data_IF_776840359012
#
_entry.id   IF_776840359012
#
_cell.length_a   1.000
_cell.length_b   1.000
_cell.length_c   1.000
_cell.angle_alpha   90.00
_cell.angle_beta   90.00
_cell.angle_gamma   90.00
#
_symmetry.space_group_name_H-M   'P 1'
#
loop_
_entity.id
_entity.type
_entity.pdbx_description
1 polymer ?
#
# COMPACT_ATOMS: atom_id res chain seq x y z
N UNK A 1 7.54 15.82 2.69
CA UNK A 1 6.38 16.51 1.87
C UNK A 1 5.37 17.17 3.10
N UNK A 2 4.69 18.22 2.50
CA UNK A 2 3.24 18.69 3.55
C UNK A 2 2.30 17.81 2.92
N UNK A 3 1.47 17.31 3.80
CA UNK A 3 0.58 16.22 3.85
C UNK A 3 -0.66 17.17 3.32
N UNK A 4 -0.93 18.09 2.52
CA UNK A 4 -1.98 18.85 2.29
C UNK A 4 -1.83 18.83 0.54
N UNK A 5 -1.03 17.69 0.20
CA UNK A 5 -0.45 17.82 -1.49
C UNK A 5 -1.00 16.50 -1.32
N UNK A 6 -1.72 15.63 -0.67
CA UNK A 6 -1.51 13.94 -1.34
C UNK A 6 -3.13 13.48 -1.12
N UNK A 7 -3.80 14.28 -0.39
CA UNK A 7 -5.18 13.41 -0.75
C UNK A 7 -5.86 15.05 -1.40
N UNK A 8 -7.09 14.27 -1.55
CA UNK A 8 -8.37 15.68 -2.22
C UNK A 8 -9.37 15.22 -1.80
N UNK A 9 -10.45 16.21 -1.31
CA UNK A 9 -11.87 15.66 -0.94
C UNK A 9 -12.52 16.11 -1.63
N UNK A 10 -13.71 15.10 -1.83
CA UNK A 10 -14.99 15.02 -2.81
C UNK A 10 -15.07 16.75 -2.85
N UNK A 11 -15.26 17.26 -2.06
CA UNK A 11 -16.20 18.30 -2.27
C UNK A 11 -14.90 19.26 -3.38
N UNK A 12 -13.23 19.10 -2.57
CA UNK A 12 -12.87 20.01 -3.68
C UNK A 12 -12.65 19.67 -4.80
N UNK A 13 -12.18 17.80 -5.25
CA UNK A 13 -12.63 17.49 -6.93
C UNK A 13 -13.51 18.09 -7.41
N UNK A 14 -15.10 18.24 -7.04
CA UNK A 14 -16.10 18.58 -7.31
C UNK A 14 -16.27 19.61 -7.73
N UNK A 15 -15.48 20.77 -7.25
CA UNK A 15 -15.46 22.16 -7.43
C UNK A 15 -14.36 22.42 -8.29
N UNK A 16 -13.21 21.56 -8.58
CA UNK A 16 -11.75 21.78 -9.95
C UNK A 16 -12.98 21.46 -11.02
N UNK A 17 -13.77 20.50 -11.10
CA UNK A 17 -14.31 19.64 -12.22
C UNK A 17 -15.48 20.74 -12.76
N UNK A 18 -15.69 21.47 -11.29
CA UNK A 18 -16.72 22.04 -12.20
C UNK A 18 -15.86 24.20 -12.74
N UNK A 19 -15.01 24.26 -12.47
CA UNK A 19 -14.22 25.26 -12.82
C UNK A 19 -13.80 24.76 -14.01
N UNK A 20 -14.40 23.54 -14.27
CA UNK A 20 -13.40 23.14 -16.28
C UNK A 20 -11.89 22.76 -16.39
N UNK A 21 -11.12 22.32 -15.05
CA UNK A 21 -10.57 21.63 -14.34
C UNK A 21 -10.72 20.07 -14.96
N UNK A 22 -9.36 19.32 -15.68
CA UNK A 22 -9.85 17.90 -15.92
C UNK A 22 -8.31 17.16 -15.76
N UNK A 23 -8.17 17.02 -14.13
CA UNK A 23 -7.18 16.22 -13.80
C UNK A 23 -7.61 14.65 -14.46
N UNK A 24 -6.93 13.62 -14.97
CA UNK A 24 -7.33 12.43 -14.96
C UNK A 24 -7.31 11.81 -13.80
N UNK A 25 -8.89 11.14 -13.93
CA UNK A 25 -9.19 10.53 -13.05
C UNK A 25 -9.38 8.86 -12.95
N UNK A 26 -8.50 8.17 -12.09
CA UNK A 26 -8.14 7.14 -11.97
C UNK A 26 -8.77 5.84 -11.20
N UNK A 27 -9.66 5.15 -11.13
CA UNK A 27 -10.10 4.14 -10.74
C UNK A 27 -9.68 2.95 -10.51
N UNK A 28 -9.24 2.39 -9.35
CA UNK A 28 -8.03 1.44 -9.03
C UNK A 28 -8.88 0.64 -8.21
N UNK A 29 -10.36 0.45 -8.27
CA UNK A 29 -10.90 -0.80 -6.92
C UNK A 29 -10.30 -2.34 -7.83
N UNK A 30 -10.41 -2.80 -6.45
CA UNK A 30 -9.56 -3.92 -6.65
C UNK A 30 -10.05 -4.62 -5.11
N UNK A 31 -10.03 -6.36 -4.83
CA UNK A 31 -10.45 -6.56 -3.77
C UNK A 31 -9.38 -8.25 -3.90
N UNK A 32 -8.39 -8.75 -2.62
CA UNK A 32 -8.30 -9.87 -2.69
C UNK A 32 -9.17 -10.80 -2.71
N UNK A 33 -8.74 -11.78 -3.33
CA UNK A 33 -9.60 -12.68 -4.11
C UNK A 33 -10.98 -12.36 -4.62
N UNK A 34 -10.86 -11.43 -4.77
CA UNK A 34 -12.50 -10.86 -5.41
C UNK A 34 -12.22 -10.89 -7.07
N UNK A 35 -13.70 -10.30 -7.20
CA UNK A 35 -13.49 -9.61 -8.93
C UNK A 35 -12.64 -8.63 -9.00
N UNK A 36 -11.78 -8.13 -10.42
CA UNK A 36 -10.89 -7.18 -10.45
C UNK A 36 -11.55 -6.01 -10.88
N UNK A 37 -12.81 -5.53 -10.48
CA UNK A 37 -13.57 -4.36 -10.21
C UNK A 37 -13.93 -3.97 -11.44
N UNK A 38 -13.83 -4.57 -12.34
CA UNK A 38 -13.93 -3.80 -14.07
C UNK A 38 -16.04 -3.71 -14.04
N UNK A 39 -16.54 -4.71 -13.41
CA UNK A 39 -17.90 -4.57 -13.96
C UNK A 39 -18.43 -3.29 -12.65
N UNK A 40 -17.66 -3.70 -11.71
CA UNK A 40 -18.46 -2.35 -10.51
C UNK A 40 -18.14 -0.83 -10.96
N UNK A 41 -16.83 -0.75 -11.87
CA UNK A 41 -16.35 0.62 -12.17
C UNK A 41 -17.43 0.61 -13.95
N UNK A 42 -17.77 -0.33 -14.54
CA UNK A 42 -18.99 -0.18 -15.79
C UNK A 42 -19.83 0.27 -14.77
N UNK A 43 -20.85 -0.03 -13.98
CA UNK A 43 -21.56 -0.04 -13.44
C UNK A 43 -21.63 1.29 -12.76
N UNK A 44 -20.93 2.01 -12.01
CA UNK A 44 -20.65 3.39 -11.54
C UNK A 44 -19.51 3.93 -11.35
N UNK A 45 -19.01 4.96 -12.29
CA UNK A 45 -17.58 5.83 -11.39
C UNK A 45 -17.64 7.56 -11.45
N UNK A 46 -16.71 7.76 -10.95
CA UNK A 46 -16.33 9.19 -11.07
C UNK A 46 -16.40 9.88 -12.63
N UNK A 47 -17.29 10.62 -12.56
CA UNK A 47 -17.42 11.29 -14.28
C UNK A 47 -15.77 11.55 -14.95
N UNK A 48 -15.79 10.68 -16.46
CA UNK A 48 -14.75 10.93 -16.81
C UNK A 48 -13.32 10.26 -16.52
N UNK A 49 -13.64 9.14 -15.15
CA UNK A 49 -12.74 8.22 -14.92
C UNK A 49 -11.98 7.27 -15.66
N UNK A 50 -10.93 6.55 -15.34
CA UNK A 50 -10.44 5.84 -16.32
C UNK A 50 -10.11 4.22 -15.34
N UNK A 51 -10.85 2.98 -15.73
CA UNK A 51 -10.02 1.91 -14.92
C UNK A 51 -8.75 1.69 -15.34
N UNK A 52 -8.52 1.87 -14.08
CA UNK A 52 -6.80 1.14 -13.94
C UNK A 52 -6.89 -0.13 -13.27
N UNK A 53 -6.29 -1.36 -14.06
CA UNK A 53 -6.45 -2.96 -13.49
C UNK A 53 -4.84 -3.24 -12.60
N UNK A 54 -5.03 -3.31 -11.55
CA UNK A 54 -4.42 -3.38 -10.38
C UNK A 54 -3.51 -4.32 -10.76
N UNK A 55 -3.79 -5.78 -11.19
CA UNK A 55 -2.89 -7.20 -11.50
C UNK A 55 -2.48 -6.74 -12.75
N UNK A 56 -2.97 -6.59 -13.72
CA UNK A 56 -2.41 -6.18 -14.97
C UNK A 56 -1.48 -5.26 -15.61
N UNK A 57 -1.57 -4.07 -14.66
CA UNK A 57 -0.85 -2.07 -15.27
C UNK A 57 -0.27 -1.65 -14.37
N UNK A 58 -0.92 -2.13 -12.61
CA UNK A 58 0.07 -1.73 -11.22
C UNK A 58 0.62 -3.14 -10.74
N UNK A 59 0.47 -4.61 -11.41
CA UNK A 59 1.51 -5.61 -10.79
C UNK A 59 2.12 -6.22 -12.38
N UNK A 60 2.95 -7.37 -12.13
CA UNK A 60 2.87 -8.21 -12.93
C UNK A 60 2.93 -9.11 -12.70
N UNK A 61 1.28 -10.23 -13.47
CA UNK A 61 0.72 -10.95 -12.93
C UNK A 61 1.62 -12.42 -12.97
N UNK A 62 1.26 -12.88 -12.11
CA UNK A 62 2.48 -14.38 -11.44
C UNK A 62 1.56 -15.13 -10.99
N UNK A 63 2.03 -16.40 -11.82
CA UNK A 63 0.86 -17.96 -10.77
C UNK A 63 1.44 -18.30 -9.97
N UNK A 64 0.50 -18.61 -8.98
CA UNK A 64 0.84 -19.09 -7.87
C UNK A 64 1.83 -19.92 -7.32
N UNK A 65 2.51 -20.48 -6.24
CA UNK A 65 3.73 -21.34 -6.68
C UNK A 65 5.00 -21.35 -7.46
N UNK A 66 5.36 -19.90 -8.45
CA UNK A 66 6.22 -20.18 -9.43
C UNK A 66 7.81 -19.33 -9.01
N UNK A 67 8.26 -19.57 -9.48
CA UNK A 67 9.81 -19.02 -9.35
C UNK A 67 9.21 -17.22 -9.30
N UNK A 68 8.89 -16.94 -10.39
CA UNK A 68 8.49 -15.38 -10.40
C UNK A 68 8.14 -14.81 -9.04
N UNK A 69 6.77 -15.73 -8.49
CA UNK A 69 6.46 -15.12 -7.29
C UNK A 69 7.18 -15.21 -6.05
N UNK A 70 7.41 -16.30 -5.86
CA UNK A 70 8.88 -16.82 -4.71
C UNK A 70 9.63 -15.01 -5.11
N UNK A 71 10.75 -14.94 -6.31
CA UNK A 71 11.21 -14.13 -6.49
C UNK A 71 10.61 -12.57 -6.40
N UNK A 72 9.63 -12.03 -6.57
CA UNK A 72 8.89 -11.18 -6.55
C UNK A 72 7.77 -10.17 -5.15
N UNK A 73 7.11 -11.74 -4.81
CA UNK A 73 5.70 -11.83 -4.27
C UNK A 73 5.01 -12.08 -5.20
N UNK A 74 3.18 -11.67 -4.71
CA UNK A 74 2.01 -11.91 -5.47
C UNK A 74 1.88 -10.93 -6.40
N UNK A 75 2.46 -9.15 -5.85
CA UNK A 75 1.91 -8.43 -6.79
C UNK A 75 3.82 -7.71 -7.20
N UNK A 76 4.44 -8.05 -7.90
CA UNK A 76 5.77 -7.64 -8.23
C UNK A 76 5.19 -6.35 -9.02
N UNK A 77 6.18 -5.63 -8.88
CA UNK A 77 6.03 -4.19 -9.80
C UNK A 77 6.47 -4.30 -11.23
N UNK A 78 5.50 -3.67 -11.95
CA UNK A 78 5.41 -3.66 -13.46
C UNK A 78 7.10 -3.41 -13.98
N UNK A 79 8.14 -3.80 -15.09
CA UNK A 79 9.08 -2.56 -15.77
C UNK A 79 8.46 -1.13 -15.73
N UNK A 80 9.59 -0.54 -15.63
CA UNK A 80 9.10 0.74 -16.09
C UNK A 80 8.29 1.14 -16.88
N UNK A 81 8.61 0.49 -18.54
CA UNK A 81 8.46 0.63 -19.46
C UNK A 81 6.77 0.09 -19.71
N UNK A 82 6.33 -0.97 -19.20
CA UNK A 82 5.15 -1.69 -19.18
C UNK A 82 4.72 -0.77 -18.58
N UNK A 83 4.99 -0.18 -17.35
CA UNK A 83 4.14 1.40 -16.58
C UNK A 83 3.95 2.26 -17.20
N UNK A 84 4.98 3.00 -18.10
CA UNK A 84 4.81 3.73 -18.95
C UNK A 84 3.22 3.47 -19.88
N UNK A 85 3.73 2.50 -20.22
CA UNK A 85 2.20 2.07 -21.66
C UNK A 85 1.31 1.93 -20.71
N UNK A 86 0.60 1.83 -19.68
CA UNK A 86 -0.01 1.93 -18.72
C UNK A 86 -0.98 3.07 -18.34
N UNK A 87 0.31 4.02 -18.08
CA UNK A 87 0.23 5.33 -17.70
C UNK A 87 -0.43 6.22 -19.47
N UNK A 88 0.42 5.99 -20.27
CA UNK A 88 -0.52 6.49 -21.43
C UNK A 88 -1.65 5.67 -21.79
N UNK A 89 -2.08 4.70 -22.01
CA UNK A 89 -3.27 4.36 -21.94
C UNK A 89 -4.35 4.73 -21.13
N UNK A 90 -4.26 4.65 -20.25
CA UNK A 90 -4.91 5.88 -18.68
C UNK A 90 -5.27 7.48 -19.37
N UNK A 91 -4.14 7.94 -20.17
CA UNK A 91 -4.78 9.32 -21.27
C UNK A 91 -3.95 10.38 -20.60
N UNK A 92 -2.92 10.14 -19.92
CA UNK A 92 -1.99 10.72 -18.50
C UNK A 92 -1.10 11.57 -20.06
N UNK A 93 -1.23 12.96 -19.71
CA UNK A 93 0.12 13.28 -20.67
C UNK A 93 0.93 13.92 -19.72
N UNK A 94 2.63 14.28 -20.53
CA UNK A 94 3.24 15.26 -19.33
C UNK A 94 2.95 16.80 -18.58
N UNK A 95 2.72 16.79 -17.99
CA UNK A 95 2.35 17.83 -16.67
C UNK A 95 0.31 17.51 -16.14
N UNK A 96 -0.02 16.05 -16.56
CA UNK A 96 -1.23 16.52 -15.84
C UNK A 96 -1.07 16.59 -14.72
N UNK A 97 -2.44 16.69 -14.14
CA UNK A 97 -2.88 16.47 -12.56
C UNK A 97 -3.61 15.33 -12.61
N UNK A 98 -3.35 14.09 -12.11
CA UNK A 98 -3.77 12.41 -11.36
C UNK A 98 -4.31 13.00 -10.09
N UNK A 99 -6.09 12.30 -9.90
CA UNK A 99 -6.37 11.61 -9.32
C UNK A 99 -6.72 10.45 -8.66
N UNK A 100 -6.21 9.56 -8.68
CA UNK A 100 -6.95 8.77 -7.59
C UNK A 100 -7.34 8.24 -6.99
N UNK A 101 -8.25 6.98 -7.01
CA UNK A 101 -9.14 6.77 -6.06
C UNK A 101 -9.72 5.00 -6.40
N UNK A 102 -10.66 4.26 -5.24
CA UNK A 102 -10.98 3.37 -5.33
C UNK A 102 -12.31 3.03 -4.37
N UNK A 103 -12.57 1.92 -4.57
CA UNK A 103 -14.10 1.64 -3.13
C UNK A 103 -13.83 1.13 -1.94
N UNK A 104 -12.44 0.82 -1.81
CA UNK A 104 -11.77 -0.14 -1.13
C UNK A 104 -11.10 0.67 0.18
N UNK A 105 -11.40 1.56 1.04
CA UNK A 105 -10.22 2.32 1.76
C UNK A 105 -8.92 3.32 1.58
N UNK A 106 -9.06 3.29 -0.09
CA UNK A 106 -7.72 4.12 -0.54
C UNK A 106 -6.91 3.00 -0.58
N UNK A 107 -6.81 1.33 -0.60
CA UNK A 107 -5.75 0.75 -0.73
C UNK A 107 -4.97 0.47 -1.81
N UNK A 108 -5.89 0.02 -2.89
CA UNK A 108 -5.60 0.07 -3.71
C UNK A 108 -5.34 1.13 -4.62
N UNK A 109 -5.70 2.38 -4.43
CA UNK A 109 -5.84 4.11 -5.07
C UNK A 109 -4.18 4.25 -4.32
N UNK A 110 -3.77 4.18 -3.05
CA UNK A 110 -2.73 4.30 -2.70
C UNK A 110 -1.44 3.30 -3.20
N UNK A 111 -1.38 2.45 -4.32
CA UNK A 111 -0.65 1.78 -4.55
C UNK A 111 -0.06 2.71 -5.93
N UNK A 112 -1.07 2.86 -6.86
CA UNK A 112 -1.30 3.67 -8.11
C UNK A 112 -0.37 5.02 -7.78
N UNK A 113 -1.42 5.88 -6.61
CA UNK A 113 -0.08 6.96 -6.35
C UNK A 113 1.11 6.92 -6.34
N UNK A 114 1.38 5.76 -5.12
CA UNK A 114 3.01 5.46 -5.05
C UNK A 114 3.52 5.20 -6.31
N UNK A 115 3.20 4.36 -7.27
CA UNK A 115 4.10 4.21 -8.52
C UNK A 115 4.01 5.41 -9.37
N UNK A 116 2.83 6.69 -9.75
CA UNK A 116 3.27 7.36 -10.39
C UNK A 116 4.03 8.38 -9.81
N UNK A 117 4.19 9.06 -8.35
CA UNK A 117 4.78 9.52 -7.53
C UNK A 117 6.27 9.14 -7.75
N UNK A 118 6.93 7.85 -7.60
CA UNK A 118 7.98 7.04 -7.55
C UNK A 118 8.82 7.19 -9.25
N UNK A 119 7.41 7.42 -10.30
CA UNK A 119 8.10 7.28 -11.92
C UNK A 119 7.84 8.86 -12.03
N UNK A 120 7.75 9.78 -10.95
CA UNK A 120 8.13 11.38 -11.48
C UNK A 120 7.15 12.29 -11.40
N UNK A 121 5.64 11.95 -11.54
CA UNK A 121 4.54 12.49 -11.64
C UNK A 121 4.38 13.62 -10.32
N UNK A 122 4.85 14.69 -10.49
CA UNK A 122 4.39 15.58 -9.57
C UNK A 122 3.24 16.26 -8.99
N UNK A 123 1.92 15.73 -9.58
CA UNK A 123 0.65 16.55 -9.29
C UNK A 123 -0.36 14.75 -9.32
N UNK A 124 0.09 14.42 -8.10
CA UNK A 124 -0.82 12.78 -8.04
C UNK A 124 -1.18 12.96 -6.34
N UNK A 125 -2.39 12.96 -6.37
CA UNK A 125 -3.43 12.79 -5.08
C UNK A 125 -4.84 12.01 -5.04
N UNK A 126 -4.71 11.54 -3.55
CA UNK A 126 -5.56 10.10 -4.09
C UNK A 126 -7.19 10.86 -3.27
N UNK A 127 -8.53 10.43 -3.99
CA UNK A 127 -9.30 11.10 -3.34
C UNK A 127 -9.59 10.67 -2.00
N UNK A 128 -9.65 11.39 -0.79
CA UNK A 128 -10.25 10.90 0.80
C UNK A 128 -11.84 10.47 0.88
N UNK A 129 -11.53 9.06 1.14
CA UNK A 129 -12.80 8.48 1.27
C UNK A 129 -13.30 7.74 -0.18
N UNK A 130 -12.65 7.87 -0.89
CA UNK A 130 -12.88 7.31 -2.32
C UNK A 130 -14.26 7.81 -3.12
N UNK A 131 -14.79 6.66 -3.50
CA UNK A 131 -16.42 6.38 -4.29
C UNK A 131 -16.99 6.79 -3.07
N UNK A 132 -16.74 6.17 -1.67
CA UNK A 132 -17.65 6.07 -0.90
C UNK A 132 -18.21 7.76 -0.58
N UNK A 133 -17.01 8.49 -0.18
CA UNK A 133 -17.09 10.25 0.68
C UNK A 133 -17.92 10.57 -0.66
N UNK A 134 -17.64 10.21 -2.22
CA UNK A 134 -17.90 11.30 -3.59
C UNK A 134 -19.35 10.80 -3.83
N UNK A 135 -20.19 9.71 -3.53
CA UNK A 135 -21.42 9.16 -3.53
C UNK A 135 -22.13 9.81 -2.19
N UNK A 136 -21.76 9.53 -0.98
CA UNK A 136 -22.11 10.32 -0.20
C UNK A 136 -22.50 11.70 0.05
N UNK A 137 -21.32 11.98 -0.77
CA UNK A 137 -21.49 14.09 -1.01
C UNK A 137 -23.06 14.03 -1.81
N UNK A 138 -23.85 13.07 -2.40
CA UNK A 138 -24.62 13.03 -3.54
C UNK A 138 -24.28 13.90 -4.92
N UNK A 139 -22.85 13.62 -5.39
CA UNK A 139 -22.08 13.53 -6.67
C UNK A 139 -22.45 12.76 -7.70
N UNK A 140 -22.44 13.43 -9.05
CA UNK A 140 -22.88 11.91 -10.24
C UNK A 140 -21.75 11.13 -10.41
N UNK A 141 -22.64 10.11 -10.89
CA UNK A 141 -21.38 8.86 -11.27
C UNK A 141 -22.05 8.57 -12.97
N UNK A 142 -20.87 8.32 -13.49
CA UNK A 142 -21.14 7.61 -15.15
C UNK A 142 -20.99 6.33 -15.32
N UNK A 143 -21.46 6.27 -15.86
CA UNK A 143 -22.09 4.49 -16.42
C UNK A 143 -21.02 4.10 -17.47
N UNK A 144 -20.63 3.22 -18.19
CA UNK A 144 -19.96 2.35 -19.21
C UNK A 144 -18.81 2.19 -18.98
N UNK A 145 -17.87 1.77 -20.20
CA UNK A 145 -16.28 1.81 -19.82
C UNK A 145 -15.96 3.19 -21.04
N UNK A 146 -15.71 4.20 -20.18
CA UNK A 146 -14.49 5.13 -21.03
C UNK A 146 -13.34 4.60 -21.80
N UNK A 147 -13.39 5.21 -23.10
CA UNK A 147 -11.66 4.62 -23.81
C UNK A 147 -11.25 6.22 -23.66
N UNK A 148 -10.27 6.16 -23.34
CA UNK A 148 -9.27 7.85 -22.92
C UNK A 148 -8.22 7.18 -24.22
N UNK A 149 -8.68 9.02 -24.98
CA UNK A 149 -6.88 8.98 -26.16
C UNK A 149 -6.34 8.55 -25.34
N UNK A 150 -5.26 8.12 -25.84
CA UNK A 150 -3.81 7.36 -25.58
C UNK A 150 -3.19 8.76 -25.51
N UNK A 151 -2.75 9.11 -23.73
CA UNK A 151 -1.68 10.26 -23.13
C UNK A 151 -0.30 9.79 -24.11
N UNK A 152 0.64 10.84 -24.01
CA UNK A 152 1.98 11.04 -23.87
C UNK A 152 3.31 11.00 -22.77
N UNK A 153 2.78 10.64 -21.90
CA UNK A 153 3.84 11.23 -20.48
C UNK A 153 4.87 10.24 -21.02
N UNK A 154 5.68 10.80 -20.15
CA UNK A 154 7.34 10.33 -20.12
C UNK A 154 7.84 9.97 -18.35
N UNK A 155 7.65 8.65 -18.12
CA UNK A 155 7.83 8.18 -16.89
C UNK A 155 9.57 8.42 -16.50
N UNK A 156 9.96 9.09 -15.73
CA UNK A 156 11.25 8.97 -15.01
C UNK A 156 12.03 8.04 -14.19
N UNK A 157 13.00 7.99 -13.72
CA UNK A 157 13.52 6.96 -12.73
C UNK A 157 12.88 7.19 -11.16
N UNK A 158 13.42 6.15 -10.34
CA UNK A 158 12.52 5.51 -9.36
C UNK A 158 12.77 6.51 -7.89
N UNK A 159 12.17 7.78 -7.87
CA UNK A 159 12.49 8.65 -7.15
C UNK A 159 11.78 8.71 -5.54
N UNK A 160 11.07 7.50 -5.53
CA UNK A 160 10.68 7.31 -4.09
C UNK A 160 11.68 5.83 -3.49
N UNK A 161 11.59 5.82 -2.10
CA UNK A 161 12.71 4.73 -1.37
C UNK A 161 12.06 3.67 -1.49
N UNK A 162 12.75 2.79 -1.74
CA UNK A 162 12.15 1.39 -2.15
C UNK A 162 13.33 0.02 -1.59
N UNK A 163 12.26 -0.80 -0.46
CA UNK A 163 13.67 -1.76 -0.27
C UNK A 163 13.43 -3.13 -0.26
N UNK A 164 14.63 -3.81 -0.55
CA UNK A 164 14.36 -5.73 -0.40
C UNK A 164 14.40 -6.15 0.69
N UNK A 165 14.39 -7.75 0.76
CA UNK A 165 13.65 -8.15 1.54
C UNK A 165 15.02 -8.40 2.78
N UNK A 166 16.21 -8.27 2.18
CA UNK A 166 17.57 -7.90 2.83
C UNK A 166 17.79 -6.85 4.32
N UNK A 167 16.77 -6.00 3.44
CA UNK A 167 17.16 -4.79 4.14
C UNK A 167 16.03 -4.25 4.84
N UNK A 168 15.14 -5.34 4.61
CA UNK A 168 13.98 -5.27 5.66
C UNK A 168 14.17 -5.99 6.81
N UNK A 169 15.12 -7.23 6.77
CA UNK A 169 15.50 -7.66 7.49
C UNK A 169 16.62 -6.98 8.88
N UNK A 170 17.09 -6.31 7.78
CA UNK A 170 18.17 -5.19 8.79
C UNK A 170 17.16 -4.00 9.40
N UNK A 171 15.99 -3.63 8.72
CA UNK A 171 15.41 -2.42 9.65
C UNK A 171 14.28 -3.12 10.92
N UNK A 172 14.51 -4.32 10.76
CA UNK A 172 13.79 -5.03 11.93
C UNK A 172 14.29 -5.19 13.11
N UNK A 173 15.91 -5.50 12.94
CA UNK A 173 16.87 -5.87 13.69
C UNK A 173 17.82 -4.75 14.60
N UNK A 174 17.78 -3.35 15.50
CA UNK A 174 18.59 -3.07 16.05
C UNK A 174 19.80 -4.12 16.35
N UNK A 175 21.08 -3.49 15.85
CA UNK A 175 22.33 -4.38 16.23
C UNK A 175 23.14 -3.25 16.83
N UNK A 176 23.99 -3.89 17.82
CA UNK A 176 24.31 -3.06 18.93
C UNK A 176 25.64 -2.44 17.86
N UNK A 177 26.14 -1.15 17.83
CA UNK A 177 27.08 -0.36 17.67
C UNK A 177 26.89 -0.35 15.60
N UNK A 178 25.54 -0.80 15.30
CA UNK A 178 25.23 -0.03 14.32
C UNK A 178 24.46 1.41 14.12
N UNK A 179 24.30 2.23 13.10
CA UNK A 179 23.33 3.36 13.77
C UNK A 179 21.60 2.62 13.83
N UNK A 180 21.27 3.54 14.58
CA UNK A 180 19.96 3.00 15.06
C UNK A 180 19.20 2.66 14.24
N UNK A 181 18.89 1.14 14.12
CA UNK A 181 17.87 0.42 13.26
C UNK A 181 16.90 1.48 13.08
N UNK A 182 16.24 0.88 11.25
CA UNK A 182 14.84 1.56 11.10
C UNK A 182 13.49 1.51 11.85
N UNK A 183 12.23 1.90 11.44
CA UNK A 183 11.16 1.31 11.87
C UNK A 183 10.39 0.72 10.79
N UNK A 184 10.51 -0.48 11.01
CA UNK A 184 9.66 -1.67 9.93
C UNK A 184 8.25 -1.74 10.45
N UNK A 185 7.10 -1.33 9.52
CA UNK A 185 5.93 -1.69 9.39
C UNK A 185 5.30 -2.51 8.91
N UNK A 186 4.30 -3.56 9.65
CA UNK A 186 3.50 -4.68 8.83
C UNK A 186 1.67 -3.87 8.73
N UNK A 187 1.19 -3.67 7.72
CA UNK A 187 0.31 -3.04 6.82
C UNK A 187 -1.01 -3.94 7.15
N UNK A 188 -0.62 -5.00 7.26
CA UNK A 188 -1.53 -6.02 7.23
C UNK A 188 -2.77 -6.30 8.73
N UNK A 189 -3.65 -6.47 8.53
CA UNK A 189 -4.93 -6.67 9.68
C UNK A 189 -4.15 -7.61 10.97
N UNK A 190 -4.36 -7.01 11.78
CA UNK A 190 -3.64 -7.56 13.12
C UNK A 190 -3.73 -8.92 13.39
N UNK A 191 -4.49 -9.57 12.82
CA UNK A 191 -4.69 -10.92 13.53
C UNK A 191 -3.74 -11.71 12.25
N UNK A 192 -3.29 -11.29 10.60
CA UNK A 192 -2.41 -11.65 10.30
C UNK A 192 -1.10 -11.56 10.77
N UNK A 193 -0.91 -10.42 11.19
CA UNK A 193 0.81 -9.76 12.06
C UNK A 193 0.84 -11.34 13.04
N UNK A 194 0.05 -11.78 13.88
CA UNK A 194 -0.33 -12.48 15.20
C UNK A 194 0.02 -13.87 14.27
N UNK A 195 -0.25 -14.31 13.27
CA UNK A 195 -0.58 -15.12 12.90
C UNK A 195 -1.32 -16.14 12.70
N UNK A 196 -2.57 -15.91 13.41
CA UNK A 196 -4.03 -16.41 13.58
C UNK A 196 -4.68 -16.70 12.51
N UNK A 197 -4.79 -15.72 11.30
CA UNK A 197 -4.81 -16.07 10.68
C UNK A 197 -4.44 -16.08 8.98
N UNK A 198 -4.11 -17.15 8.29
CA UNK A 198 -3.57 -16.77 7.28
C UNK A 198 -3.60 -17.25 6.13
N UNK A 199 -4.55 -16.86 5.19
CA UNK A 199 -5.63 -17.27 4.14
C UNK A 199 -4.81 -17.51 2.30
N UNK A 200 -3.79 -16.86 2.76
CA UNK A 200 -2.94 -16.62 1.15
C UNK A 200 -1.25 -17.22 1.01
N UNK A 201 -0.96 -16.94 2.46
CA UNK A 201 0.24 -17.26 2.82
C UNK A 201 0.92 -18.61 2.59
N UNK A 202 1.86 -19.23 2.60
CA UNK A 202 2.57 -20.61 2.67
C UNK A 202 2.70 -20.63 4.33
N UNK A 203 2.96 -19.26 4.97
CA UNK A 203 3.87 -19.27 6.13
C UNK A 203 2.59 -17.56 7.15
N UNK A 204 1.97 -18.25 8.27
CA UNK A 204 1.29 -17.18 8.80
C UNK A 204 2.93 -16.83 10.24
N UNK A 205 1.79 -15.58 10.19
CA UNK A 205 3.23 -14.62 11.05
C UNK A 205 3.65 -13.14 10.29
N UNK A 206 4.78 -13.15 11.18
CA UNK A 206 5.53 -11.52 10.67
C UNK A 206 6.55 -11.83 10.35
N UNK A 207 7.59 -10.89 10.15
CA UNK A 207 8.71 -10.50 9.79
C UNK A 207 9.35 -10.32 11.31
N UNK A 208 10.35 -10.87 11.56
CA UNK A 208 10.70 -10.85 13.28
C UNK A 208 11.18 -9.16 13.31
N UNK A 209 10.74 -8.81 14.32
CA UNK A 209 11.02 -7.10 14.45
C UNK A 209 10.01 -6.02 13.99
N UNK A 210 9.29 -6.27 13.40
CA UNK A 210 8.27 -5.39 12.91
C UNK A 210 7.37 -5.10 13.79
N UNK A 211 6.75 -4.18 13.81
CA UNK A 211 5.83 -3.42 14.43
C UNK A 211 4.26 -3.72 13.39
N UNK A 212 3.26 -4.14 13.96
CA UNK A 212 1.83 -3.66 13.53
C UNK A 212 1.15 -2.52 12.77
N UNK A 213 0.51 -2.27 12.32
CA UNK A 213 -0.06 -0.40 11.91
C UNK A 213 -0.52 -1.14 10.65
N UNK A 214 -2.31 -1.90 10.97
CA UNK A 214 -3.02 -2.03 10.83
C UNK A 214 -3.56 -0.71 9.86
N UNK A 215 -3.66 -0.97 8.40
CA UNK A 215 -4.56 -0.03 7.62
C UNK A 215 -5.30 0.79 8.12
N UNK A 216 -6.39 0.01 8.62
CA UNK A 216 -7.98 0.56 9.39
C UNK A 216 -7.73 1.62 10.14
N UNK A 217 -7.01 1.25 10.71
CA UNK A 217 -6.73 2.19 12.34
C UNK A 217 -6.62 3.63 11.38
N UNK A 218 -5.96 3.75 10.24
CA UNK A 218 -5.65 4.96 9.47
C UNK A 218 -6.48 5.93 9.15
N UNK A 219 -8.10 5.92 9.20
CA UNK A 219 -9.61 5.96 8.43
C UNK A 219 -9.96 6.00 10.05
N UNK A 220 -10.83 7.06 9.48
CA UNK A 220 -12.32 7.62 10.56
C UNK A 220 -12.81 6.83 9.94
N UNK A 221 -14.26 6.73 10.69
CA UNK A 221 -15.90 6.17 10.81
C UNK A 221 -15.84 6.51 9.32
N UNK A 222 -16.32 7.19 8.39
CA UNK A 222 -16.48 7.58 7.28
C UNK A 222 -16.02 7.03 5.99
N UNK A 223 -14.56 6.60 6.44
CA UNK A 223 -14.06 5.83 5.76
C UNK A 223 -12.47 6.97 4.79
N UNK A 224 -12.35 7.98 5.68
CA UNK A 224 -11.69 8.97 4.97
C UNK A 224 -10.07 8.87 5.75
N UNK A 225 -9.11 9.54 5.61
CA UNK A 225 -7.77 9.05 6.30
C UNK A 225 -7.94 9.94 7.78
N UNK A 226 -7.47 9.97 8.84
CA UNK A 226 -7.65 10.63 10.03
C UNK A 226 -6.89 11.66 9.52
N UNK A 227 -6.85 13.15 10.14
CA UNK A 227 -6.48 13.95 10.45
C UNK A 227 -4.64 14.21 10.33
N UNK A 228 -3.67 14.94 10.08
CA UNK A 228 -2.53 14.62 10.03
C UNK A 228 -1.95 14.50 11.26
N UNK A 229 -2.06 15.47 12.31
CA UNK A 229 -2.13 15.13 13.72
C UNK A 229 -2.17 13.80 14.15
N UNK A 230 -3.71 13.45 14.07
CA UNK A 230 -3.67 12.12 14.93
C UNK A 230 -2.70 10.84 13.82
N UNK A 231 -2.61 11.10 12.81
CA UNK A 231 -1.86 10.17 12.27
C UNK A 231 -0.23 10.14 12.78
N UNK A 232 0.13 11.28 12.78
CA UNK A 232 1.53 11.32 13.37
C UNK A 232 1.82 11.33 14.60
N UNK A 233 0.64 11.20 15.61
CA UNK A 233 0.78 10.51 17.24
C UNK A 233 0.90 9.12 17.03
N UNK A 234 -0.20 8.72 15.92
CA UNK A 234 -0.19 7.33 15.71
C UNK A 234 1.41 6.50 15.74
N UNK A 235 1.80 7.11 14.56
CA UNK A 235 3.05 6.35 13.94
C UNK A 235 3.96 6.70 15.18
N UNK A 236 4.46 7.92 15.46
CA UNK A 236 4.66 8.33 16.66
C UNK A 236 4.91 7.08 17.67
N UNK A 237 3.92 6.86 18.14
CA UNK A 237 3.51 5.54 18.89
C UNK A 237 4.67 4.08 18.80
N UNK A 238 4.22 4.03 17.03
CA UNK A 238 4.53 2.99 16.76
C UNK A 238 6.49 3.40 16.48
N UNK A 239 6.86 4.07 17.14
CA UNK A 239 8.57 4.90 16.95
C UNK A 239 8.77 5.51 15.88
N UNK A 240 8.20 5.20 14.76
CA UNK A 240 7.88 6.29 12.94
C UNK A 240 7.58 8.07 13.48
N UNK A 241 8.32 8.48 14.42
CA UNK A 241 8.71 9.67 14.93
C UNK A 241 9.36 11.10 14.00
N UNK A 242 10.23 10.57 12.30
CA UNK A 242 10.57 10.83 11.60
C UNK A 242 12.44 11.00 12.01
N UNK A 243 12.43 10.31 13.35
CA UNK A 243 13.98 10.61 13.85
C UNK A 243 14.91 9.25 12.72
N UNK A 244 14.05 7.82 13.15
CA UNK A 244 14.69 6.59 12.02
C UNK A 244 13.97 6.61 10.89
N UNK A 245 14.91 6.51 9.69
CA UNK A 245 14.32 5.79 9.13
C UNK A 245 12.80 4.58 8.98
N UNK A 246 11.86 4.70 7.85
CA UNK A 246 10.57 4.26 8.27
C UNK A 246 10.52 2.96 7.06
N UNK A 247 10.19 1.86 7.04
CA UNK A 247 9.76 0.84 5.93
C UNK A 247 8.54 0.18 6.62
N UNK A 248 7.77 -0.23 5.19
CA UNK A 248 6.63 -0.58 5.15
C UNK A 248 6.06 -1.69 4.05
N UNK A 249 5.78 -2.76 4.64
CA UNK A 249 5.13 -4.10 4.06
C UNK A 249 4.33 -4.32 4.62
N UNK A 250 3.21 -5.33 3.81
CA UNK A 250 2.09 -5.98 3.81
C UNK A 250 2.15 -7.50 3.40
N UNK A 251 1.04 -7.71 2.86
CA UNK A 251 0.98 -9.18 2.44
C UNK A 251 1.67 -9.24 1.12
N UNK A 252 1.58 -7.82 -0.19
CA UNK A 252 2.50 -8.14 -1.20
C UNK A 252 2.38 -6.77 -1.58
N UNK A 253 2.65 -5.72 -1.03
CA UNK A 253 3.43 -4.41 -1.61
C UNK A 253 1.64 -3.69 -1.74
N UNK A 254 0.30 -3.78 -1.82
CA UNK A 254 -0.46 -3.09 -1.95
C UNK A 254 -0.94 -2.41 -0.75
N UNK A 255 -1.46 -2.50 0.10
CA UNK A 255 -1.53 -2.24 1.70
C UNK A 255 -0.83 -1.61 2.10
N UNK A 256 0.66 -1.82 1.74
CA UNK A 256 1.75 -1.16 2.51
C UNK A 256 1.60 0.52 1.88
N UNK A 257 1.60 0.52 0.48
CA UNK A 257 1.53 1.80 -0.26
C UNK A 257 -0.16 2.48 0.53
N UNK A 258 -1.14 1.94 1.45
CA UNK A 258 -1.77 2.83 1.95
C UNK A 258 -1.02 3.37 3.29
N UNK A 259 -0.14 2.93 3.81
CA UNK A 259 0.67 3.25 5.23
C UNK A 259 1.94 4.27 4.74
N UNK A 260 1.82 3.86 3.28
CA UNK A 260 2.66 4.77 2.97
C UNK A 260 2.27 6.27 2.70
N UNK A 261 1.20 6.39 2.31
CA UNK A 261 0.45 7.54 2.07
C UNK A 261 -0.40 7.91 3.18
N UNK A 262 -0.61 7.33 4.53
CA UNK A 262 -0.86 8.19 5.19
C UNK A 262 0.32 8.76 6.17
N UNK A 263 1.51 7.82 6.33
CA UNK A 263 2.69 8.51 6.54
C UNK A 263 2.87 9.56 5.87
N UNK A 264 2.72 9.86 4.41
CA UNK A 264 2.94 11.26 3.94
C UNK A 264 1.94 12.28 4.38
N UNK A 265 1.09 11.95 5.00
CA UNK A 265 -0.48 12.81 5.73
C UNK A 265 -0.03 12.95 6.33
N UNK A 266 0.67 12.81 7.30
CA UNK A 266 1.64 12.44 8.52
C UNK A 266 2.99 13.55 8.56
N UNK A 267 3.19 13.61 7.01
CA UNK A 267 4.70 14.49 7.13
C UNK A 267 5.92 13.81 7.16
N UNK A 268 5.35 12.10 7.53
CA UNK A 268 7.04 11.52 7.37
C UNK A 268 7.03 10.47 6.07
N UNK A 269 8.59 10.46 5.80
CA UNK A 269 8.67 9.81 4.27
C UNK A 269 8.90 8.16 5.50
N UNK A 270 8.67 7.37 3.97
CA UNK A 270 9.27 5.84 4.61
C UNK A 270 9.09 5.52 2.78
N UNK A 271 10.33 3.71 3.39
CA UNK A 271 10.05 3.16 1.95
C UNK A 271 9.31 2.10 1.47
N UNK A 272 8.98 1.59 0.61
CA UNK A 272 8.40 0.26 0.33
C UNK A 272 8.86 -0.99 0.27
N UNK A 273 8.78 -1.91 0.67
CA UNK A 273 8.91 -3.17 0.61
C UNK A 273 7.53 -4.05 -0.57
N UNK A 274 7.85 -3.78 -1.75
CA UNK A 274 6.91 -4.44 -2.19
C UNK A 274 6.86 -5.91 -2.55
N UNK A 275 7.46 -6.68 -2.69
CA UNK A 275 7.85 -8.08 -2.06
C UNK A 275 6.83 -8.27 -1.04
N UNK A 276 6.99 -7.91 -0.15
CA UNK A 276 6.11 -7.80 0.88
C UNK A 276 6.22 -9.27 2.13
N UNK A 277 5.36 -9.52 2.93
CA UNK A 277 5.05 -11.10 3.42
C UNK A 277 4.86 -11.94 2.58
N UNK A 278 4.45 -11.88 1.34
CA UNK A 278 4.19 -12.71 0.25
C UNK A 278 5.76 -13.81 -0.43
N UNK A 279 6.22 -12.14 -0.42
CA UNK A 279 7.99 -12.90 -0.55
C UNK A 279 8.97 -13.47 0.19
N UNK A 280 8.30 -12.66 1.43
CA UNK A 280 9.31 -13.09 2.76
C UNK A 280 8.64 -14.78 3.16
N UNK A 281 7.47 -15.01 3.15
CA UNK A 281 7.01 -16.08 4.21
C UNK A 281 7.56 -17.38 2.96
N UNK A 282 7.91 -17.51 1.49
CA UNK A 282 8.03 -18.12 0.65
C UNK A 282 9.97 -18.32 0.55
N UNK A 283 10.66 -17.86 0.95
CA UNK A 283 11.81 -17.75 1.59
C UNK A 283 11.83 -19.15 2.59
N UNK A 284 12.56 -20.28 2.53
CA UNK A 284 12.47 -21.46 3.69
C UNK A 284 13.60 -20.80 4.63
N UNK A 285 14.74 -20.33 4.67
CA UNK A 285 15.45 -19.41 5.23
C UNK A 285 15.24 -18.20 6.19
N UNK A 286 14.64 -17.48 5.64
CA UNK A 286 13.77 -16.41 6.51
C UNK A 286 12.97 -17.03 7.63
N UNK A 287 13.54 -16.24 8.72
CA UNK A 287 12.93 -16.63 10.18
C UNK A 287 11.50 -15.68 9.81
N UNK A 288 10.41 -16.47 10.63
CA UNK A 288 8.77 -15.48 10.72
C UNK A 288 8.52 -15.79 12.27
N UNK A 289 8.04 -14.91 12.59
CA UNK A 289 7.41 -13.99 14.31
C UNK A 289 6.22 -14.13 14.04
N UNK A 290 5.37 -14.95 15.75
CA UNK A 290 4.04 -14.72 16.12
C UNK A 290 3.60 -14.26 17.04
N UNK A 291 2.27 -13.92 17.35
CA UNK A 291 2.01 -13.22 18.65
C UNK A 291 2.10 -11.71 18.41
N UNK A 292 1.54 -11.28 19.66
CA UNK A 292 1.43 -9.78 19.41
C UNK A 292 2.74 -9.15 19.57
N UNK A 293 3.79 -9.29 19.98
CA UNK A 293 5.42 -8.91 20.15
C UNK A 293 6.13 -9.00 18.88
N UNK A 294 7.14 -7.84 18.82
CA UNK A 294 7.69 -7.55 17.73
C UNK A 294 8.88 -8.55 17.76
N UNK A 295 9.19 -9.36 18.62
CA UNK A 295 9.84 -10.48 19.17
C UNK A 295 10.98 -10.31 17.77
N UNK A 296 12.11 -10.94 18.15
CA UNK A 296 13.19 -11.41 17.48
C UNK A 296 12.69 -13.19 17.57
N UNK A 297 12.65 -14.04 16.22
CA UNK A 297 12.20 -15.16 16.21
C UNK A 297 13.59 -16.36 16.58
N UNK A 298 12.55 -16.73 17.70
CA UNK A 298 13.33 -17.53 18.70
C UNK A 298 12.88 -17.94 20.23
N UNK A 299 12.77 -19.25 20.68
CA UNK A 299 12.52 -19.64 21.75
C UNK A 299 11.29 -20.03 22.15
N UNK A 300 10.53 -20.93 21.66
CA UNK A 300 9.91 -21.74 21.87
C UNK A 300 10.33 -23.19 22.76
N UNK A 301 10.75 -22.63 24.23
CA UNK A 301 11.08 -23.50 25.31
C UNK A 301 9.57 -24.55 25.45
N UNK A 302 10.26 -25.85 24.94
CA UNK A 302 9.24 -26.96 24.99
C UNK A 302 9.24 -27.01 26.61
N UNK A 303 8.58 -26.17 27.31
CA UNK A 303 8.26 -26.57 28.60
C UNK A 303 7.83 -28.02 29.19
N UNK A 304 8.37 -28.91 28.63
CA UNK A 304 7.73 -30.41 29.27
C UNK A 304 7.91 -30.70 30.62
N UNK A 305 7.10 -31.03 31.16
CA UNK A 305 7.15 -30.89 33.44
C UNK A 305 8.30 -31.57 33.73
N UNK A 306 8.99 -31.43 34.46
CA UNK A 306 9.80 -32.02 35.56
C UNK A 306 8.95 -33.11 36.37
N UNK A 307 8.91 -34.22 35.80
CA UNK A 307 8.27 -35.37 36.41
C UNK A 307 9.43 -35.76 37.39
N UNK A 308 9.60 -35.32 39.06
CA UNK A 308 10.02 -35.59 39.90
C UNK A 308 9.21 -37.07 40.50
N UNK A 309 9.17 -37.70 40.94
CA UNK A 309 8.56 -38.67 42.10
C UNK A 309 9.78 -39.17 42.72
N UNK A 310 10.20 -38.40 44.11
CA UNK A 310 10.72 -39.25 45.18
C UNK A 310 10.44 -40.42 46.24
N UNK A 311 11.28 -41.28 45.87
CA UNK A 311 11.22 -42.56 47.16
C UNK A 311 12.96 -43.14 46.55
#
# INVERSE_FOLDING_TARGET
>A
MNGEQVLITAAELAERLARGERPVLLDVRWSLGGPNGRQEYAAGHLPGAVFADLENELAVPVAPGSAEEAAGGRHPLPSRAAFEEAARSWGIDDGDAVVVYDATSGQAAARAWWMLRDAGLESVRVLDGGLGAWTAAGLPLEQGAGVPERGNVTLGEGRLPRIGADEAAAFAQPRPGAPAGGVLLDARAAERYRGEVEPVDPRAGHIPGALSAPTADNLAADGTFLPPAALRERFAALGADGRRPVAVYCGSGVTAAHDILALAVAGIDAALYPGSFSQWSRDPSRPVAVGAEPSAAGAGRAGGPENSPGA
#
